data_IF_434715339972
#
_entry.id   IF_434715339972
#
_cell.length_a   1.000
_cell.length_b   1.000
_cell.length_c   1.000
_cell.angle_alpha   90.00
_cell.angle_beta   90.00
_cell.angle_gamma   90.00
#
_symmetry.space_group_name_H-M   'P 1'
#
loop_
_entity.id
_entity.type
_entity.pdbx_description
1 polymer ?
#
# COMPACT_ATOMS: atom_id res chain seq x y z
N UNK A 1 9.30 60.18 -29.29
CA UNK A 1 7.45 60.65 -30.04
C UNK A 1 6.67 60.14 -29.11
N UNK A 2 5.90 60.17 -28.51
CA UNK A 2 4.69 60.69 -28.32
C UNK A 2 3.64 60.20 -28.86
N UNK A 3 2.56 59.70 -28.55
CA UNK A 3 1.07 60.19 -27.83
C UNK A 3 0.31 59.11 -27.28
N UNK A 4 0.20 59.42 -25.83
CA UNK A 4 -1.41 59.30 -25.42
C UNK A 4 -1.75 60.89 -25.38
N UNK A 5 -3.48 61.24 -25.50
CA UNK A 5 -4.14 60.38 -24.36
C UNK A 5 -5.67 60.82 -25.07
N UNK A 6 -6.56 59.89 -24.47
CA UNK A 6 -8.17 60.80 -24.13
C UNK A 6 -8.72 60.51 -22.68
N UNK A 7 -9.38 60.93 -22.06
CA UNK A 7 -10.76 60.49 -21.06
C UNK A 7 -11.76 61.28 -21.39
N UNK A 8 -12.81 60.53 -20.64
CA UNK A 8 -13.86 61.08 -20.45
C UNK A 8 -15.26 62.41 -21.39
N UNK A 9 -16.37 61.89 -20.75
CA UNK A 9 -17.05 61.39 -19.43
C UNK A 9 -18.35 61.43 -19.16
N UNK A 10 -18.79 60.95 -18.41
CA UNK A 10 -20.65 60.88 -17.80
C UNK A 10 -21.30 61.62 -18.05
N UNK A 11 -22.68 61.66 -18.20
CA UNK A 11 -23.71 62.58 -17.33
C UNK A 11 -24.52 61.72 -16.72
N UNK A 12 -24.98 62.35 -15.41
CA UNK A 12 -25.94 61.96 -14.47
C UNK A 12 -27.08 62.86 -14.96
N UNK A 13 -28.46 62.37 -14.22
CA UNK A 13 -29.82 62.95 -14.56
C UNK A 13 -30.64 61.88 -13.18
N UNK A 14 -30.31 63.46 -12.16
CA UNK A 14 -31.82 63.15 -11.14
C UNK A 14 -33.16 63.29 -11.63
N UNK A 15 -33.91 62.67 -10.63
CA UNK A 15 -35.39 62.95 -10.95
C UNK A 15 -36.34 62.16 -10.74
N UNK A 16 -36.60 62.16 -9.25
CA UNK A 16 -38.38 62.22 -9.23
C UNK A 16 -38.99 61.32 -8.24
N UNK A 17 -38.74 61.48 -6.93
CA UNK A 17 -39.85 61.20 -5.78
C UNK A 17 -41.65 60.63 -6.56
N UNK A 18 -42.14 60.31 -6.45
CA UNK A 18 -43.73 59.54 -6.03
C UNK A 18 -44.36 58.88 -5.06
N UNK A 19 -44.05 59.21 -3.71
CA UNK A 19 -44.95 58.06 -2.43
C UNK A 19 -46.26 57.93 -2.90
N UNK A 20 -46.38 56.53 -3.12
CA UNK A 20 -47.97 55.86 -3.18
C UNK A 20 -47.73 54.99 -1.90
N UNK A 21 -48.78 55.45 -1.02
CA UNK A 21 -49.11 54.71 0.53
C UNK A 21 -50.26 53.52 -0.19
N UNK A 22 -49.84 52.18 -0.29
CA UNK A 22 -51.43 51.48 0.30
C UNK A 22 -51.28 49.94 0.95
N UNK A 23 -51.47 49.63 1.54
CA UNK A 23 -52.39 48.10 2.03
C UNK A 23 -51.18 46.76 2.16
N UNK A 24 -51.73 46.82 3.59
CA UNK A 24 -50.71 45.42 4.23
C UNK A 24 -51.83 44.11 4.03
N UNK A 25 -51.30 43.11 3.04
CA UNK A 25 -52.60 42.30 3.39
C UNK A 25 -51.66 40.89 4.38
N UNK A 26 -51.89 40.73 5.12
CA UNK A 26 -50.94 39.36 5.62
C UNK A 26 -51.60 38.26 4.87
N UNK A 27 -50.53 38.06 4.23
CA UNK A 27 -50.56 36.24 3.81
C UNK A 27 -49.53 35.70 5.07
N UNK A 28 -51.06 34.77 5.73
CA UNK A 28 -50.01 33.49 6.13
C UNK A 28 -49.75 32.83 5.53
N UNK A 29 -48.44 32.16 5.22
CA UNK A 29 -47.65 31.44 4.80
C UNK A 29 -47.50 30.46 5.69
N UNK A 30 -48.24 29.35 6.03
CA UNK A 30 -47.50 28.29 6.60
C UNK A 30 -46.43 27.87 5.88
N UNK A 31 -45.50 28.19 6.56
CA UNK A 31 -44.17 27.44 6.44
C UNK A 31 -44.20 25.70 6.97
N UNK A 32 -44.94 24.44 6.33
CA UNK A 32 -44.58 23.59 6.13
C UNK A 32 -43.18 23.14 6.28
N UNK A 33 -42.56 23.25 7.16
CA UNK A 33 -41.08 22.89 7.20
C UNK A 33 -41.56 21.38 7.50
N UNK A 34 -40.79 20.58 6.31
CA UNK A 34 -40.68 19.42 5.99
C UNK A 34 -39.35 19.12 6.86
N UNK A 35 -39.73 18.63 7.87
CA UNK A 35 -38.12 18.40 8.80
C UNK A 35 -38.46 16.29 8.37
N UNK A 36 -37.67 16.18 6.99
CA UNK A 36 -37.54 15.12 7.01
C UNK A 36 -36.18 14.96 7.62
N UNK A 37 -36.23 14.94 8.68
CA UNK A 37 -35.34 14.10 9.75
C UNK A 37 -35.26 12.30 8.97
N UNK A 38 -34.27 11.58 7.66
CA UNK A 38 -34.11 11.00 7.17
C UNK A 38 -33.14 10.50 9.15
N UNK A 39 -33.39 9.28 9.18
CA UNK A 39 -32.54 9.15 10.60
C UNK A 39 -31.40 8.79 10.20
N UNK A 40 -30.27 9.68 10.10
CA UNK A 40 -28.84 9.00 9.72
C UNK A 40 -28.41 7.31 9.56
N UNK A 41 -28.40 6.83 8.51
CA UNK A 41 -28.13 5.65 8.10
C UNK A 41 -27.35 4.72 9.81
N UNK A 42 -26.98 3.98 10.32
CA UNK A 42 -26.37 3.55 11.20
C UNK A 42 -25.19 3.81 10.53
N UNK A 43 -24.06 3.91 11.91
CA UNK A 43 -22.59 4.34 11.32
C UNK A 43 -21.89 2.81 10.84
N UNK A 44 -21.81 2.40 9.97
CA UNK A 44 -20.95 1.10 9.08
C UNK A 44 -20.52 0.96 10.18
N UNK A 45 -20.12 -0.49 11.02
CA UNK A 45 -19.53 -0.96 11.28
C UNK A 45 -18.57 -1.84 11.11
N UNK A 46 -17.24 -1.88 10.85
CA UNK A 46 -15.86 -2.09 10.08
C UNK A 46 -15.75 -3.56 10.56
N UNK A 47 -15.46 -4.94 10.23
CA UNK A 47 -15.37 -6.00 10.89
C UNK A 47 -14.03 -6.16 11.98
N UNK A 48 -14.07 -6.77 12.73
CA UNK A 48 -13.08 -6.99 14.02
C UNK A 48 -11.99 -7.99 12.95
N UNK A 49 -12.48 -8.77 12.69
CA UNK A 49 -12.03 -9.88 11.50
C UNK A 49 -13.01 -10.46 10.34
N UNK A 50 -12.07 -10.78 9.23
CA UNK A 50 -12.70 -11.37 8.28
C UNK A 50 -11.88 -12.51 8.22
N UNK A 51 -12.69 -13.91 7.61
CA UNK A 51 -11.87 -15.38 8.04
C UNK A 51 -12.47 -15.96 6.69
N UNK A 52 -11.80 -16.01 5.61
CA UNK A 52 -11.83 -16.37 4.66
C UNK A 52 -11.59 -17.73 4.41
N UNK A 53 -12.18 -18.77 3.90
CA UNK A 53 -12.46 -20.32 3.86
C UNK A 53 -11.72 -21.30 2.28
N UNK A 54 -10.87 -20.10 1.81
CA UNK A 54 -9.89 -20.50 0.57
C UNK A 54 -8.81 -21.35 1.24
N UNK A 55 -8.87 -22.74 1.43
CA UNK A 55 -7.66 -23.21 1.07
C UNK A 55 -6.51 -23.20 0.08
N UNK A 56 -5.36 -23.67 0.92
CA UNK A 56 -4.36 -23.48 0.33
C UNK A 56 -4.11 -22.19 0.02
N UNK A 57 -4.23 -20.71 -0.10
CA UNK A 57 -4.14 -19.59 -0.94
C UNK A 57 -2.69 -19.23 -0.16
N UNK A 58 -2.81 -19.26 1.08
CA UNK A 58 -1.07 -18.94 1.89
C UNK A 58 -0.81 -17.32 0.94
N UNK A 59 -1.44 -16.15 1.80
CA UNK A 59 -1.41 -14.82 1.04
C UNK A 59 -0.58 -14.67 1.46
N UNK A 60 0.67 -13.13 0.93
CA UNK A 60 1.63 -12.62 1.82
C UNK A 60 1.46 -11.22 1.35
N UNK A 61 0.51 -10.67 0.55
CA UNK A 61 0.25 -9.30 0.01
C UNK A 61 -0.93 -8.48 0.62
N UNK A 62 -1.51 -7.87 0.72
CA UNK A 62 -2.82 -7.44 1.23
C UNK A 62 -2.83 -5.67 0.78
N UNK A 63 -3.83 -5.61 0.02
CA UNK A 63 -4.09 -4.17 0.04
C UNK A 63 -5.71 -4.29 0.18
N UNK A 64 -6.39 -2.72 0.84
CA UNK A 64 -7.67 -2.47 0.88
C UNK A 64 -8.05 -1.78 -0.72
N UNK A 65 -8.81 -1.72 -1.60
CA UNK A 65 -9.60 -0.84 -2.59
C UNK A 65 -10.66 -0.33 -2.36
N UNK A 66 -10.43 1.16 -1.78
CA UNK A 66 -11.23 1.88 -1.60
C UNK A 66 -12.42 2.44 -2.19
N UNK A 67 -11.91 2.45 -3.59
CA UNK A 67 -13.42 2.32 -4.62
C UNK A 67 -13.99 1.49 -4.66
N UNK A 68 -13.43 0.45 -4.52
CA UNK A 68 -14.62 -1.08 -4.99
C UNK A 68 -15.02 -1.49 -3.66
N UNK A 69 -14.68 -1.19 -2.33
CA UNK A 69 -14.94 -1.06 -0.98
C UNK A 69 -14.43 -3.15 -0.67
N UNK A 70 -13.27 -3.25 -1.31
CA UNK A 70 -12.79 -4.66 -0.91
C UNK A 70 -11.30 -4.80 -0.88
N UNK A 71 -11.09 -6.21 -0.05
CA UNK A 71 -9.73 -6.38 -0.27
C UNK A 71 -8.84 -7.31 -1.34
N UNK A 72 -8.13 -6.54 -1.49
CA UNK A 72 -7.01 -7.78 -2.54
C UNK A 72 -6.17 -8.58 -1.97
N UNK A 73 -5.93 -9.45 -2.39
CA UNK A 73 -4.88 -10.68 -1.73
C UNK A 73 -3.97 -11.17 -3.03
N UNK A 74 -2.65 -11.59 -2.02
CA UNK A 74 -1.87 -12.55 -3.16
C UNK A 74 -1.70 -13.81 -2.95
N UNK A 75 -0.97 -14.73 -3.76
CA UNK A 75 -1.03 -15.99 -3.16
C UNK A 75 0.52 -16.84 -3.80
N UNK A 76 0.96 -16.80 -2.47
CA UNK A 76 2.09 -17.76 -2.90
C UNK A 76 2.09 -19.17 -3.39
N UNK A 77 1.22 -19.77 -3.07
CA UNK A 77 1.04 -21.16 -3.42
C UNK A 77 0.02 -21.49 -4.87
N UNK A 78 -0.50 -20.50 -5.13
CA UNK A 78 -1.56 -20.32 -6.56
C UNK A 78 -1.23 -19.35 -7.60
N UNK A 79 -0.01 -18.61 -7.00
CA UNK A 79 0.32 -17.89 -7.94
C UNK A 79 -0.79 -16.93 -9.11
N UNK A 80 -1.49 -15.98 -7.76
CA UNK A 80 -2.74 -15.24 -8.48
C UNK A 80 -3.34 -14.68 -7.48
N UNK A 81 -3.97 -13.66 -7.55
CA UNK A 81 -4.15 -12.74 -7.09
C UNK A 81 -6.11 -12.93 -7.18
N UNK A 82 -6.46 -12.30 -5.78
CA UNK A 82 -7.80 -12.08 -5.69
C UNK A 82 -8.12 -11.37 -4.54
N UNK A 83 -10.04 -10.95 -4.67
CA UNK A 83 -10.79 -9.89 -3.97
C UNK A 83 -10.99 -10.47 -2.51
N UNK A 84 -11.65 -9.86 -1.63
CA UNK A 84 -11.80 -10.60 -0.25
C UNK A 84 -13.47 -9.38 0.11
N UNK A 85 -14.40 -9.85 -0.01
CA UNK A 85 -15.57 -8.83 0.37
C UNK A 85 -15.50 -8.98 2.15
N UNK A 86 -16.44 -8.09 2.76
CA UNK A 86 -16.48 -8.09 4.32
C UNK A 86 -17.02 -9.44 4.93
N UNK A 87 -17.61 -10.38 3.93
CA UNK A 87 -18.75 -11.63 3.88
C UNK A 87 -17.72 -12.58 3.80
N UNK A 88 -16.22 -12.30 3.86
CA UNK A 88 -15.54 -13.37 3.72
C UNK A 88 -15.52 -14.10 1.90
N UNK A 89 -16.72 -13.84 0.83
CA UNK A 89 -16.24 -14.38 -0.37
C UNK A 89 -14.92 -13.65 -0.94
N UNK A 90 -14.34 -14.90 -1.46
CA UNK A 90 -13.54 -15.00 -2.23
C UNK A 90 -13.57 -14.79 -3.85
N UNK A 91 -13.04 -14.04 -4.43
CA UNK A 91 -13.38 -13.89 -6.19
C UNK A 91 -11.66 -13.71 -6.51
N UNK A 92 -11.54 -14.98 -7.37
CA UNK A 92 -9.99 -14.52 -8.04
C UNK A 92 -9.82 -14.33 -8.98
N UNK A 93 -8.78 -13.49 -9.48
CA UNK A 93 -8.82 -12.57 -10.61
C UNK A 93 -8.30 -13.34 -11.96
N UNK A 94 -8.29 -13.31 -12.99
CA UNK A 94 -7.71 -14.40 -14.06
C UNK A 94 -6.54 -14.84 -13.89
N UNK A 95 -6.31 -15.91 -14.45
CA UNK A 95 -5.00 -16.62 -14.20
C UNK A 95 -3.96 -16.43 -15.23
N UNK A 96 -2.55 -16.38 -15.01
CA UNK A 96 -1.51 -16.34 -15.78
C UNK A 96 -0.37 -16.95 -15.25
N UNK A 97 0.27 -18.24 -16.04
CA UNK A 97 1.09 -19.05 -15.82
C UNK A 97 2.28 -18.47 -15.48
N UNK A 98 2.55 -16.92 -15.99
CA UNK A 98 4.03 -16.71 -15.75
C UNK A 98 3.78 -15.98 -14.03
N UNK A 99 2.99 -16.21 -13.20
CA UNK A 99 2.56 -15.75 -11.64
C UNK A 99 3.13 -16.85 -10.97
N UNK A 100 4.41 -17.07 -10.97
CA UNK A 100 4.74 -18.56 -9.72
C UNK A 100 4.36 -18.34 -8.57
N UNK A 101 4.64 -17.55 -8.02
CA UNK A 101 4.35 -17.16 -6.27
C UNK A 101 3.84 -15.62 -6.28
N UNK A 102 2.71 -15.21 -6.02
CA UNK A 102 2.44 -13.22 -6.04
C UNK A 102 2.64 -13.20 -4.64
N UNK A 103 3.83 -11.82 -4.36
CA UNK A 103 4.07 -12.07 -2.87
C UNK A 103 3.29 -10.65 -2.30
N UNK A 104 4.17 -9.37 -2.26
CA UNK A 104 3.58 -7.91 -1.80
C UNK A 104 2.86 -7.41 -3.15
N UNK A 105 1.92 -6.63 -2.70
CA UNK A 105 0.86 -5.62 -3.25
C UNK A 105 1.27 -4.45 -2.99
N UNK A 106 0.91 -3.34 -4.46
CA UNK A 106 0.44 -1.95 -4.14
C UNK A 106 -0.30 -1.89 -5.23
N UNK A 107 -1.29 -0.68 -4.02
CA UNK A 107 -3.15 -0.45 -5.15
C UNK A 107 -2.02 1.19 -5.23
N UNK A 108 -1.86 1.27 -6.62
CA UNK A 108 -1.39 2.83 -7.11
C UNK A 108 -2.53 3.43 -7.72
N UNK A 109 -3.84 3.65 -6.75
CA UNK A 109 -5.33 4.11 -6.83
C UNK A 109 -4.99 5.04 -7.59
N UNK A 110 -4.35 6.18 -7.74
CA UNK A 110 -3.77 7.41 -8.48
C UNK A 110 -3.84 6.75 -10.46
N UNK A 111 -3.25 6.16 -10.84
CA UNK A 111 -2.91 5.46 -11.79
C UNK A 111 -3.20 4.28 -12.16
N UNK A 112 -4.37 3.90 -11.30
CA UNK A 112 -5.32 2.93 -11.75
C UNK A 112 -5.00 1.41 -12.03
N UNK A 113 -3.52 1.09 -11.31
CA UNK A 113 -3.09 0.30 -11.60
C UNK A 113 -2.74 -0.63 -10.19
N UNK A 114 -2.93 -2.02 -10.14
CA UNK A 114 -2.59 -2.58 -9.20
C UNK A 114 -0.81 -3.24 -9.26
N UNK A 115 0.11 -3.32 -8.67
CA UNK A 115 1.29 -3.90 -8.72
C UNK A 115 1.03 -5.33 -7.43
N UNK A 116 1.80 -6.20 -8.49
CA UNK A 116 2.14 -7.42 -7.79
C UNK A 116 3.89 -7.87 -8.03
N UNK A 117 4.55 -8.21 -6.70
CA UNK A 117 5.92 -8.57 -6.94
C UNK A 117 5.72 -10.03 -6.96
N UNK A 118 6.42 -10.56 -7.76
CA UNK A 118 6.09 -12.40 -8.42
C UNK A 118 7.81 -12.82 -8.38
N UNK A 119 7.66 -13.82 -7.57
CA UNK A 119 8.98 -14.46 -6.83
C UNK A 119 8.92 -16.14 -7.76
N UNK A 120 9.57 -17.31 -6.92
CA UNK A 120 9.72 -18.68 -6.89
C UNK A 120 10.56 -18.83 -5.63
N UNK A 121 10.16 -19.37 -4.85
CA UNK A 121 11.04 -20.29 -3.71
C UNK A 121 10.45 -21.69 -3.53
N UNK A 122 9.97 -21.80 -4.78
CA UNK A 122 9.00 -23.14 -4.08
C UNK A 122 7.58 -23.82 -3.73
N UNK A 123 7.26 -22.46 -3.20
CA UNK A 123 6.33 -22.71 -2.55
C UNK A 123 4.87 -22.89 -3.48
N UNK A 124 4.86 -22.74 -4.35
CA UNK A 124 3.87 -23.03 -5.94
C UNK A 124 4.39 -24.04 -6.54
N UNK A 125 4.33 -25.58 -6.21
CA UNK A 125 5.12 -26.85 -7.11
C UNK A 125 4.71 -27.12 -8.09
N UNK A 126 3.45 -26.95 -8.51
CA UNK A 126 2.76 -26.81 -9.70
C UNK A 126 3.10 -26.02 -10.79
N UNK A 127 3.55 -24.64 -10.44
CA UNK A 127 4.68 -23.81 -11.47
C UNK A 127 5.84 -23.47 -11.17
N UNK A 128 6.52 -24.26 -9.96
CA UNK A 128 7.68 -24.10 -9.86
C UNK A 128 9.03 -25.08 -10.72
N UNK A 129 9.93 -23.92 -11.03
CA UNK A 129 10.81 -25.19 -12.35
C UNK A 129 12.58 -24.96 -11.98
N UNK A 130 12.85 -25.51 -12.35
CA UNK A 130 14.93 -25.24 -11.78
C UNK A 130 15.52 -24.17 -12.53
N UNK A 131 14.31 -23.06 -13.91
CA UNK A 131 14.36 -22.13 -14.11
C UNK A 131 14.46 -20.58 -13.38
N UNK A 132 13.05 -20.96 -12.47
CA UNK A 132 12.36 -19.81 -11.64
C UNK A 132 12.84 -19.89 -10.40
N UNK A 133 13.16 -21.16 -9.78
CA UNK A 133 13.62 -21.60 -8.49
C UNK A 133 14.41 -20.76 -8.08
N UNK A 134 14.39 -19.60 -7.26
CA UNK A 134 14.96 -18.59 -6.65
C UNK A 134 16.11 -17.60 -7.42
N UNK A 135 15.33 -17.71 -8.82
CA UNK A 135 15.94 -16.54 -10.14
C UNK A 135 14.51 -15.95 -10.50
N UNK A 136 13.78 -16.33 -9.89
CA UNK A 136 12.50 -15.30 -10.68
C UNK A 136 12.39 -13.99 -9.44
N UNK A 137 12.64 -13.07 -10.18
CA UNK A 137 11.77 -12.05 -9.92
C UNK A 137 11.44 -11.17 -10.76
N UNK A 138 10.08 -10.74 -10.77
CA UNK A 138 9.18 -9.95 -11.87
C UNK A 138 8.07 -8.55 -11.23
N UNK A 139 8.20 -7.51 -11.78
CA UNK A 139 6.55 -7.10 -11.29
C UNK A 139 5.87 -6.96 -12.22
N UNK A 140 4.71 -7.38 -11.98
CA UNK A 140 3.70 -8.16 -12.33
C UNK A 140 2.44 -6.25 -12.30
N UNK A 141 2.31 -5.89 -13.55
CA UNK A 141 0.84 -4.74 -13.19
C UNK A 141 -0.59 -5.14 -13.87
N UNK A 142 -1.64 -5.27 -12.96
CA UNK A 142 -2.56 -5.37 -13.03
C UNK A 142 -3.82 -3.69 -13.70
N UNK A 143 -4.76 -4.26 -14.35
CA UNK A 143 -5.72 -3.46 -14.09
C UNK A 143 -6.93 -4.00 -12.84
N UNK A 144 -7.00 -2.89 -11.91
CA UNK A 144 -7.55 -3.39 -10.41
C UNK A 144 -9.00 -3.53 -10.33
N UNK A 145 -9.84 -3.29 -11.18
CA UNK A 145 -11.25 -3.29 -11.69
C UNK A 145 -11.44 -5.16 -12.11
N UNK A 146 -10.40 -5.19 -13.44
CA UNK A 146 -11.42 -6.25 -14.20
C UNK A 146 -10.03 -7.62 -13.39
N UNK A 147 -9.21 -7.26 -13.04
CA UNK A 147 -8.03 -8.16 -12.51
C UNK A 147 -6.80 -8.35 -13.76
N UNK A 148 -7.46 -8.35 -15.03
CA UNK A 148 -6.31 -8.33 -15.92
C UNK A 148 -5.09 -8.03 -16.23
N UNK A 149 -3.95 -8.51 -16.21
CA UNK A 149 -2.69 -8.36 -16.38
C UNK A 149 -2.25 -7.49 -17.78
N UNK A 150 -1.70 -6.34 -17.19
CA UNK A 150 -1.68 -5.43 -18.21
C UNK A 150 -0.18 -5.34 -18.84
N UNK A 151 0.66 -5.76 -17.66
CA UNK A 151 2.15 -5.92 -18.01
C UNK A 151 3.09 -6.84 -16.84
N UNK A 152 4.66 -7.31 -17.53
CA UNK A 152 4.90 -8.37 -16.49
C UNK A 152 6.57 -7.81 -17.01
N UNK A 153 7.36 -7.57 -15.80
CA UNK A 153 8.73 -6.48 -15.83
C UNK A 153 9.76 -7.65 -15.47
N UNK A 154 10.54 -7.83 -15.96
CA UNK A 154 11.39 -9.06 -15.52
C UNK A 154 12.67 -8.16 -14.72
N UNK A 155 12.82 -8.71 -13.76
CA UNK A 155 13.72 -7.75 -12.62
C UNK A 155 14.63 -8.57 -12.49
N UNK A 156 14.80 -9.69 -12.29
CA UNK A 156 15.98 -10.82 -12.63
C UNK A 156 16.93 -10.88 -13.52
N UNK A 157 16.90 -11.00 -14.50
CA UNK A 157 17.60 -10.56 -15.39
C UNK A 157 18.32 -9.02 -16.00
N UNK A 158 18.72 -8.15 -14.32
CA UNK A 158 19.15 -7.07 -14.60
C UNK A 158 20.60 -7.93 -13.66
N UNK A 159 20.13 -9.08 -12.76
CA UNK A 159 21.43 -9.66 -12.02
C UNK A 159 21.43 -11.07 -12.30
N UNK A 160 21.67 -11.30 -13.62
CA UNK A 160 20.93 -12.95 -13.62
C UNK A 160 21.45 -14.13 -12.72
N UNK A 161 23.36 -13.92 -12.25
CA UNK A 161 23.87 -14.85 -11.61
C UNK A 161 23.52 -14.91 -10.06
N UNK A 162 22.48 -13.99 -9.64
CA UNK A 162 22.16 -14.18 -8.35
C UNK A 162 20.83 -14.45 -7.90
N UNK A 163 20.89 -14.96 -6.96
CA UNK A 163 19.33 -15.48 -6.45
C UNK A 163 18.01 -14.79 -6.08
N UNK A 164 17.18 -14.78 -6.28
CA UNK A 164 15.95 -13.61 -6.42
C UNK A 164 14.63 -13.85 -5.31
N UNK A 165 14.13 -12.89 -5.30
CA UNK A 165 12.87 -13.23 -4.39
C UNK A 165 12.43 -11.36 -4.22
N UNK A 166 11.89 -11.60 -5.26
CA UNK A 166 11.18 -9.56 -5.43
C UNK A 166 10.05 -10.21 -4.83
N UNK A 167 10.33 -9.24 -3.18
CA UNK A 167 9.27 -8.87 -2.42
C UNK A 167 7.97 -8.18 -1.86
N UNK A 168 8.53 -6.96 -1.58
CA UNK A 168 7.52 -5.93 -1.62
C UNK A 168 7.65 -4.74 -2.47
N UNK A 169 6.41 -3.92 -2.51
CA UNK A 169 6.41 -2.59 -3.69
C UNK A 169 5.92 -1.40 -2.58
N UNK A 170 6.99 -0.29 -2.98
CA UNK A 170 6.54 1.07 -2.66
C UNK A 170 6.66 2.14 -4.32
N UNK A 171 6.09 3.16 -4.42
CA UNK A 171 5.29 4.02 -5.34
C UNK A 171 5.71 5.01 -5.20
N UNK A 172 6.41 5.67 -5.99
CA UNK A 172 6.83 7.53 -5.09
C UNK A 172 5.48 8.35 -5.92
N UNK A 173 5.84 9.80 -5.99
CA UNK A 173 4.90 10.86 -6.88
C UNK A 173 4.36 10.91 -7.88
N UNK A 174 5.64 9.96 -8.26
CA UNK A 174 5.84 10.34 -9.59
C UNK A 174 5.72 9.07 -10.71
N UNK A 175 5.16 7.94 -10.14
CA UNK A 175 4.44 6.70 -10.24
C UNK A 175 5.74 5.68 -10.25
N UNK A 176 6.79 5.79 -10.26
CA UNK A 176 7.87 4.87 -10.03
C UNK A 176 7.78 3.86 -8.96
N UNK A 177 7.81 2.87 -9.37
CA UNK A 177 7.73 1.71 -8.36
C UNK A 177 9.33 1.05 -7.79
N UNK A 178 9.01 0.99 -6.44
CA UNK A 178 10.92 0.57 -5.65
C UNK A 178 10.17 -0.90 -5.19
N UNK A 179 11.33 -1.87 -5.45
CA UNK A 179 10.88 -3.25 -5.18
C UNK A 179 12.27 -3.66 -4.04
N UNK A 180 11.68 -4.27 -3.26
CA UNK A 180 12.92 -5.12 -2.85
C UNK A 180 13.01 -6.44 -3.25
N UNK A 181 14.02 -7.00 -3.43
CA UNK A 181 14.60 -8.60 -2.80
C UNK A 181 15.13 -8.95 -1.34
N UNK A 182 14.52 -10.10 -1.36
CA UNK A 182 14.90 -11.09 -0.06
C UNK A 182 15.96 -11.60 0.08
N UNK A 183 16.27 -11.79 -1.51
CA UNK A 183 17.42 -12.89 -1.42
C UNK A 183 18.79 -12.32 -1.90
N UNK A 184 18.58 -11.19 -2.70
CA UNK A 184 19.86 -10.23 -2.77
C UNK A 184 19.64 -8.89 -2.58
N UNK A 185 20.71 -7.97 -2.24
CA UNK A 185 20.77 -6.85 -1.52
C UNK A 185 20.64 -6.09 -2.53
N UNK A 186 19.37 -5.93 -3.11
CA UNK A 186 19.22 -5.24 -4.22
C UNK A 186 17.59 -4.27 -3.96
N UNK A 187 17.71 -3.23 -4.17
CA UNK A 187 16.05 -2.29 -4.36
C UNK A 187 16.17 -1.91 -5.95
N UNK A 188 15.11 -2.56 -6.46
CA UNK A 188 15.28 -2.23 -8.07
C UNK A 188 14.19 -0.95 -8.14
N UNK A 189 14.13 -0.01 -9.33
CA UNK A 189 13.49 0.60 -9.99
C UNK A 189 12.65 0.39 -10.95
N UNK A 190 10.96 0.50 -11.03
CA UNK A 190 11.03 0.37 -12.37
C UNK A 190 9.85 2.14 -12.52
N UNK A 191 10.60 2.45 -13.65
CA UNK A 191 10.17 3.69 -14.05
C UNK A 191 8.65 3.82 -14.33
N UNK A 192 8.23 5.34 -14.30
CA UNK A 192 6.61 4.84 -14.70
C UNK A 192 6.25 5.26 -16.24
N UNK A 193 7.53 4.73 -17.28
CA UNK A 193 7.43 4.46 -18.63
C UNK A 193 7.75 2.34 -18.27
N UNK A 194 8.10 2.12 -17.09
CA UNK A 194 8.07 0.60 -17.08
C UNK A 194 9.57 -0.22 -17.82
N UNK A 195 10.76 1.03 -17.19
CA UNK A 195 11.95 0.79 -17.47
C UNK A 195 12.78 0.14 -16.31
N UNK A 196 12.83 -1.15 -16.25
CA UNK A 196 13.15 -1.51 -14.89
C UNK A 196 15.11 -1.37 -14.93
N UNK A 197 15.53 -0.97 -13.60
CA UNK A 197 16.84 -0.61 -13.48
C UNK A 197 17.29 -1.11 -12.20
N UNK A 198 18.15 -1.20 -11.40
CA UNK A 198 18.64 -1.15 -10.42
C UNK A 198 19.01 0.24 -9.79
N UNK A 199 17.91 0.04 -8.76
CA UNK A 199 18.09 1.39 -7.72
C UNK A 199 19.18 1.99 -6.80
N UNK A 200 19.30 0.47 -5.85
CA UNK A 200 20.33 0.12 -5.10
C UNK A 200 20.57 -0.85 -4.65
N UNK A 201 22.24 -1.54 -4.78
CA UNK A 201 22.55 -2.58 -4.47
C UNK A 201 23.88 -2.27 -3.18
N UNK A 202 23.65 -2.99 -2.42
CA UNK A 202 24.97 -2.66 -1.36
C UNK A 202 25.02 -4.17 -0.14
N UNK A 203 26.01 -4.49 -0.39
CA UNK A 203 25.90 -5.45 1.01
C UNK A 203 25.45 -5.30 1.99
N UNK A 204 25.47 -4.23 3.00
CA UNK A 204 24.65 -3.95 4.05
C UNK A 204 22.94 -4.49 4.01
N UNK A 205 22.56 -4.37 2.81
CA UNK A 205 20.88 -4.80 2.71
C UNK A 205 21.18 -6.28 2.33
N UNK A 206 22.02 -7.45 2.52
CA UNK A 206 22.49 -8.69 2.48
C UNK A 206 21.42 -9.42 3.78
N UNK A 207 20.22 -10.41 3.73
CA UNK A 207 20.06 -11.25 4.71
C UNK A 207 21.22 -12.09 5.07
N UNK A 208 21.80 -12.44 4.61
CA UNK A 208 23.37 -13.53 5.00
C UNK A 208 22.78 -14.75 3.58
N UNK A 209 22.58 -15.89 4.86
CA UNK A 209 21.81 -16.93 4.32
C UNK A 209 20.35 -17.38 4.30
N UNK A 210 19.94 -16.34 4.95
CA UNK A 210 18.01 -16.47 5.33
C UNK A 210 17.46 -15.34 4.07
N UNK A 211 16.30 -14.67 4.38
CA UNK A 211 15.88 -13.45 3.71
C UNK A 211 16.11 -11.99 4.64
N UNK A 212 16.72 -11.14 3.52
CA UNK A 212 17.44 -9.86 3.96
C UNK A 212 16.21 -9.23 3.87
N UNK A 213 16.10 -8.04 2.64
CA UNK A 213 15.07 -7.10 2.69
C UNK A 213 13.61 -7.40 2.21
N UNK A 214 12.77 -6.94 2.88
CA UNK A 214 11.16 -6.95 2.77
C UNK A 214 10.13 -5.65 2.91
N UNK A 215 9.78 -5.29 3.74
CA UNK A 215 8.59 -4.55 3.91
C UNK A 215 9.83 -3.14 3.02
N UNK A 216 8.74 -2.04 2.29
CA UNK A 216 8.84 -1.10 1.95
C UNK A 216 8.11 -0.43 1.58
N UNK A 217 8.10 1.19 2.27
CA UNK A 217 7.15 2.48 2.10
C UNK A 217 7.87 3.65 1.30
N UNK A 218 7.10 4.39 0.39
CA UNK A 218 7.18 5.71 0.44
C UNK A 218 7.10 6.69 1.21
N UNK A 219 8.26 7.56 1.55
CA UNK A 219 7.90 8.51 2.75
C UNK A 219 7.65 10.06 1.37
N UNK A 220 6.46 10.77 1.87
CA UNK A 220 6.48 11.83 1.21
C UNK A 220 7.47 12.84 0.82
N UNK A 221 8.63 13.00 2.34
CA UNK A 221 10.35 13.80 1.98
C UNK A 221 10.96 13.34 0.73
N UNK A 222 10.87 12.13 0.26
CA UNK A 222 11.20 11.94 -0.95
C UNK A 222 12.52 10.69 -0.27
N UNK A 223 12.21 9.96 0.26
CA UNK A 223 12.90 8.72 0.74
C UNK A 223 12.16 7.39 1.12
N UNK A 224 13.04 6.22 0.76
CA UNK A 224 11.76 4.91 1.53
C UNK A 224 12.13 4.56 2.55
N UNK A 225 11.74 4.12 3.42
CA UNK A 225 11.98 3.26 4.21
C UNK A 225 11.75 1.83 4.29
N UNK A 226 12.80 1.27 4.72
CA UNK A 226 12.63 -0.31 4.45
C UNK A 226 13.75 -1.01 5.32
N UNK A 227 12.37 -2.31 5.36
CA UNK A 227 12.85 -3.18 6.51
C UNK A 227 13.71 -4.37 6.28
N UNK A 228 14.66 -5.07 6.68
CA UNK A 228 15.37 -6.15 6.73
C UNK A 228 15.12 -6.96 7.99
N UNK A 229 14.64 -8.24 7.09
CA UNK A 229 13.37 -9.15 8.14
C UNK A 229 14.87 -10.05 8.78
N UNK A 230 15.90 -10.45 8.82
CA UNK A 230 16.95 -11.30 9.32
C UNK A 230 17.35 -10.75 10.47
N UNK A 231 17.40 -9.56 10.69
CA UNK A 231 17.75 -8.44 12.06
C UNK A 231 17.02 -7.68 12.15
N UNK A 232 16.16 -7.17 11.94
CA UNK A 232 15.22 -6.13 12.14
C UNK A 232 15.36 -4.62 11.87
N UNK A 233 16.53 -4.75 11.23
CA UNK A 233 17.24 -3.39 10.55
C UNK A 233 16.22 -2.49 10.15
N UNK A 234 15.67 -1.19 10.18
CA UNK A 234 15.00 -0.36 8.82
C UNK A 234 15.99 0.90 8.87
N UNK A 235 15.97 0.75 7.55
CA UNK A 235 16.60 1.98 6.55
C UNK A 235 15.89 2.56 5.90
N UNK A 236 16.42 3.97 6.20
CA UNK A 236 16.23 5.24 5.30
C UNK A 236 17.07 5.46 4.24
N UNK A 237 16.50 5.56 2.95
CA UNK A 237 16.52 5.44 1.77
C UNK A 237 16.56 6.85 0.90
N UNK A 238 17.62 7.55 0.72
CA UNK A 238 16.90 8.86 0.45
C UNK A 238 16.51 8.79 -1.18
N UNK A 239 15.71 8.63 -2.11
CA UNK A 239 15.89 8.61 -3.45
C UNK A 239 16.67 9.93 -4.60
N UNK A 240 17.07 11.28 -3.66
CA UNK A 240 18.01 11.35 -4.21
C UNK A 240 19.33 11.19 -4.06
N UNK A 241 19.89 10.39 -3.17
CA UNK A 241 21.23 9.63 -2.61
C UNK A 241 21.25 8.10 -2.60
N UNK A 242 20.58 7.42 -3.36
CA UNK A 242 20.52 6.13 -2.65
C UNK A 242 21.65 5.55 -1.65
N UNK A 243 22.79 5.51 -2.27
CA UNK A 243 23.86 4.96 -1.51
C UNK A 243 24.62 5.66 -0.53
N UNK A 244 23.70 6.92 -0.32
CA UNK A 244 23.34 7.72 1.25
C UNK A 244 22.82 7.15 2.17
N UNK A 245 22.20 5.83 2.28
CA UNK A 245 21.16 5.46 3.35
C UNK A 245 21.57 5.18 4.45
N UNK A 246 20.71 5.62 5.59
CA UNK A 246 21.51 5.59 6.81
C UNK A 246 20.42 4.14 7.69
N UNK A 247 20.76 3.97 8.52
CA UNK A 247 20.05 2.80 9.28
C UNK A 247 18.94 3.86 10.65
N UNK A 248 17.87 3.75 10.33
CA UNK A 248 17.27 4.09 11.89
C UNK A 248 17.91 3.80 13.08
N UNK A 249 17.49 4.18 14.34
CA UNK A 249 18.11 4.16 15.01
C UNK A 249 16.17 4.09 15.98
N UNK A 250 16.90 2.16 16.64
CA UNK A 250 15.29 1.87 17.31
C UNK A 250 15.91 1.33 18.63
N UNK A 251 15.14 1.04 19.77
CA UNK A 251 15.29 0.09 20.74
C UNK A 251 14.90 -1.18 20.75
N UNK A 252 13.73 -1.03 19.87
CA UNK A 252 12.58 -2.34 19.82
C UNK A 252 13.46 -2.91 19.10
N UNK A 253 13.34 -4.49 19.26
CA UNK A 253 14.09 -5.27 18.60
C UNK A 253 13.08 -5.41 17.42
N UNK A 254 12.75 -5.21 15.86
CA UNK A 254 11.84 -5.55 15.04
C UNK A 254 12.45 -6.95 14.16
N UNK A 255 13.30 -8.27 15.06
CA UNK A 255 13.44 -9.20 14.34
C UNK A 255 12.28 -9.94 13.58
N UNK A 256 12.47 -10.37 11.98
CA UNK A 256 10.99 -10.54 11.29
C UNK A 256 10.35 -9.69 10.75
N UNK A 257 10.84 -8.33 10.62
CA UNK A 257 10.04 -7.92 9.86
C UNK A 257 9.78 -7.42 8.99
N UNK A 258 8.86 -7.69 8.37
CA UNK A 258 7.77 -8.38 6.99
C UNK A 258 7.35 -6.91 6.57
N UNK A 259 5.86 -6.67 6.15
CA UNK A 259 5.18 -5.59 5.73
C UNK A 259 5.16 -4.41 6.68
N UNK A 260 5.27 -3.28 5.47
CA UNK A 260 5.53 -1.60 6.64
C UNK A 260 3.93 -1.20 5.93
N UNK A 261 3.87 -0.33 6.50
CA UNK A 261 2.13 0.59 6.62
C UNK A 261 2.65 2.11 7.43
N UNK A 262 3.02 3.29 6.44
CA UNK A 262 3.09 4.58 6.94
C UNK A 262 2.09 4.74 6.88
N UNK A 263 1.66 5.10 8.28
CA UNK A 263 0.18 5.95 8.55
C UNK A 263 0.22 7.23 8.42
N UNK A 264 1.24 8.07 8.92
CA UNK A 264 1.42 9.78 8.47
C UNK A 264 3.23 9.55 8.63
N UNK A 265 3.64 10.94 8.30
CA UNK A 265 5.05 10.89 7.93
C UNK A 265 5.76 10.93 8.87
N UNK A 266 5.02 10.32 10.44
CA UNK A 266 5.83 10.37 11.87
C UNK A 266 5.66 9.08 12.44
N UNK A 267 4.55 8.19 11.69
CA UNK A 267 4.02 7.39 12.18
C UNK A 267 3.87 5.79 11.54
N UNK A 268 4.77 5.12 11.76
CA UNK A 268 5.18 3.66 10.72
C UNK A 268 4.08 2.35 11.71
N UNK A 269 3.82 1.89 10.86
CA UNK A 269 3.39 0.17 11.54
C UNK A 269 4.43 -0.48 10.99
N UNK A 270 4.72 -1.72 11.74
CA UNK A 270 6.04 -2.62 11.54
C UNK A 270 5.38 -3.91 11.89
N UNK A 271 5.15 -4.94 10.71
CA UNK A 271 4.14 -6.65 10.87
C UNK A 271 5.69 -7.21 11.47
N UNK A 272 5.76 -7.61 12.32
CA UNK A 272 6.90 -8.90 12.95
C UNK A 272 6.53 -10.30 12.81
N UNK A 273 6.77 -10.93 11.77
CA UNK A 273 6.40 -12.13 11.56
C UNK A 273 6.24 -13.30 12.51
N UNK A 274 8.18 -13.37 12.76
CA UNK A 274 8.82 -14.12 13.73
C UNK A 274 8.56 -13.85 15.23
N UNK A 275 7.85 -12.54 15.36
CA UNK A 275 7.61 -11.99 17.01
C UNK A 275 6.11 -12.18 17.16
N UNK A 276 5.09 -12.89 16.47
CA UNK A 276 3.43 -12.84 16.47
C UNK A 276 2.94 -11.35 17.12
N UNK A 277 3.62 -10.31 16.32
CA UNK A 277 3.09 -8.67 17.02
C UNK A 277 3.69 -7.79 15.37
N UNK A 278 3.11 -6.59 15.62
CA UNK A 278 2.78 -5.38 14.59
C UNK A 278 3.13 -3.94 16.10
N UNK A 279 4.43 -3.94 15.60
CA UNK A 279 4.77 -2.35 16.44
C UNK A 279 4.35 -1.06 16.09
N UNK A 280 3.61 -0.57 16.53
CA UNK A 280 3.96 1.22 16.34
C UNK A 280 4.68 2.17 16.66
N UNK A 281 5.62 2.32 15.49
CA UNK A 281 6.82 3.51 15.86
C UNK A 281 6.42 4.70 15.38
N UNK A 282 7.10 5.74 16.43
CA UNK A 282 6.95 7.27 16.01
C UNK A 282 8.29 7.67 15.98
N UNK A 283 8.51 9.22 15.06
CA UNK A 283 10.05 8.97 14.92
C UNK A 283 9.14 11.22 15.34
N UNK A 284 10.05 11.71 15.55
CA UNK A 284 10.23 13.33 15.79
C UNK A 284 11.42 13.73 14.91
N UNK A 285 12.22 12.78 14.54
CA UNK A 285 13.90 13.08 14.12
C UNK A 285 13.24 13.03 13.05
N UNK A 286 12.83 12.91 12.07
CA UNK A 286 12.61 12.61 10.50
C UNK A 286 13.29 11.33 10.02
N UNK A 287 12.77 10.17 10.42
CA UNK A 287 13.50 8.79 10.95
C UNK A 287 15.07 8.67 10.99
N UNK A 288 15.17 9.67 11.75
CA UNK A 288 16.99 9.30 12.31
C UNK A 288 16.84 8.30 13.37
N UNK A 289 16.04 8.95 14.15
CA UNK A 289 15.60 7.53 15.23
C UNK A 289 14.02 7.62 15.22
N UNK A 290 13.74 6.66 16.04
CA UNK A 290 12.14 5.88 16.25
C UNK A 290 11.81 5.79 17.56
N UNK A 291 10.61 5.43 18.19
CA UNK A 291 10.14 4.68 19.30
C UNK A 291 9.58 3.97 19.65
N UNK A 292 9.31 2.93 19.93
CA UNK A 292 8.24 1.78 19.95
C UNK A 292 7.02 2.89 20.50
N UNK A 293 5.76 2.86 19.82
CA UNK A 293 4.29 3.95 20.74
C UNK A 293 2.98 2.87 20.85
N UNK A 294 3.10 1.63 21.02
CA UNK A 294 2.09 0.56 21.21
C UNK A 294 2.80 -0.59 20.10
N UNK A 295 1.77 -1.76 20.29
CA UNK A 295 1.78 -2.88 19.39
C UNK A 295 0.53 -3.35 19.62
N UNK A 296 0.44 -4.59 19.08
CA UNK A 296 -0.67 -5.25 18.67
C UNK A 296 -0.19 -6.96 18.78
N UNK A 297 -0.37 -7.69 19.52
CA UNK A 297 -0.34 -9.11 19.24
C UNK A 297 -1.16 -9.77 18.74
N UNK A 298 -0.66 -11.07 17.75
CA UNK A 298 -1.31 -11.37 16.89
C UNK A 298 -1.68 -13.01 17.39
N UNK A 299 -1.30 -13.24 18.36
CA UNK A 299 -1.55 -14.67 18.91
C UNK A 299 -0.65 -15.44 18.07
N UNK A 300 -0.60 -16.87 18.40
CA UNK A 300 0.31 -17.31 17.57
C UNK A 300 0.19 -17.90 16.01
N UNK A 301 0.16 -16.75 15.68
CA UNK A 301 0.12 -16.64 14.02
C UNK A 301 1.62 -15.74 13.40
N UNK A 302 1.95 -16.24 12.60
CA UNK A 302 3.03 -15.33 11.62
C UNK A 302 2.34 -14.39 10.77
N UNK A 303 1.96 -12.88 10.95
CA UNK A 303 1.51 -12.22 10.04
C UNK A 303 2.42 -11.78 9.01
N UNK A 304 2.53 -11.77 8.06
CA UNK A 304 3.24 -11.03 7.04
C UNK A 304 3.35 -9.62 6.86
N UNK A 305 1.84 -8.96 6.19
CA UNK A 305 1.89 -7.55 6.23
C UNK A 305 0.32 -7.15 6.68
N UNK A 306 0.39 -5.75 6.81
CA UNK A 306 -1.47 -4.72 6.66
C UNK A 306 -1.01 -3.78 5.71
N UNK A 307 -2.28 -3.43 5.84
CA UNK A 307 -3.26 -2.96 4.79
C UNK A 307 -3.99 -1.03 5.57
N UNK A 308 -3.96 -0.35 5.06
CA UNK A 308 -5.23 0.26 5.56
C UNK A 308 -6.57 0.56 5.11
N UNK A 309 -7.60 0.55 6.37
CA UNK A 309 -9.17 0.82 5.61
C UNK A 309 -9.84 2.07 5.94
N UNK A 310 -9.98 3.37 5.56
CA UNK A 310 -10.35 4.22 6.28
C UNK A 310 -9.07 5.00 7.36
N UNK A 311 -9.51 5.01 8.55
CA UNK A 311 -8.61 4.68 9.83
C UNK A 311 -8.01 4.11 10.53
N UNK A 312 -8.47 2.60 9.96
CA UNK A 312 -7.87 1.47 10.69
C UNK A 312 -6.96 0.49 9.94
N UNK A 313 -6.19 -0.22 10.62
CA UNK A 313 -5.29 -1.10 10.25
C UNK A 313 -5.69 -2.59 10.07
N UNK A 314 -5.46 -3.46 9.09
CA UNK A 314 -5.64 -4.41 9.08
C UNK A 314 -4.55 -5.60 8.74
N UNK A 315 -4.21 -6.18 9.30
CA UNK A 315 -3.17 -7.63 9.41
C UNK A 315 -3.79 -8.73 8.57
N UNK A 316 -2.92 -9.29 7.63
CA UNK A 316 -3.02 -10.70 7.27
C UNK A 316 -2.21 -11.79 7.66
N UNK A 317 -3.34 -12.55 7.95
CA UNK A 317 -2.65 -13.78 8.22
C UNK A 317 -2.85 -15.16 7.90
N UNK A 318 -1.67 -15.34 7.20
CA UNK A 318 -1.89 -16.12 6.43
C UNK A 318 -1.81 -17.73 6.42
N UNK A 319 -1.83 -18.12 7.76
CA UNK A 319 -1.72 -19.25 8.83
C UNK A 319 -0.76 -20.37 7.75
N UNK A 320 -0.83 -21.49 7.99
CA UNK A 320 0.08 -22.57 6.85
C UNK A 320 -0.45 -22.60 5.54
N UNK A 321 0.73 -22.53 5.17
CA UNK A 321 0.29 -23.07 3.33
C UNK A 321 -0.58 -23.86 2.79
N UNK A 322 -0.86 -24.72 3.97
CA UNK A 322 -1.73 -26.06 3.65
C UNK A 322 -2.98 -25.78 4.34
N UNK A 323 -3.01 -24.51 4.86
CA UNK A 323 -4.79 -24.34 6.13
C UNK A 323 -5.87 -24.44 4.88
N UNK A 324 -6.60 -24.15 5.45
CA UNK A 324 -7.86 -24.50 4.95
C UNK A 324 -8.89 -23.08 4.52
N UNK A 325 -7.95 -21.79 5.11
CA UNK A 325 -8.25 -20.36 5.26
C UNK A 325 -6.93 -19.73 5.30
N UNK A 326 -7.56 -18.46 5.55
CA UNK A 326 -6.76 -17.47 6.26
C UNK A 326 -7.77 -15.94 6.84
N UNK A 327 -6.80 -14.88 7.18
CA UNK A 327 -7.63 -14.12 7.75
C UNK A 327 -6.98 -12.77 7.50
N UNK A 328 -8.21 -12.18 7.89
CA UNK A 328 -7.85 -10.62 8.11
C UNK A 328 -8.17 -9.99 9.05
N UNK A 329 -7.69 -9.46 9.86
CA UNK A 329 -7.71 -9.00 11.03
C UNK A 329 -7.39 -7.30 11.52
N UNK A 330 -8.33 -6.59 12.19
CA UNK A 330 -8.46 -4.87 12.55
C UNK A 330 -7.49 -5.15 13.62
N UNK A 331 -5.85 -4.28 13.48
CA UNK A 331 -5.41 -3.88 14.62
C UNK A 331 -5.79 -3.19 15.60
N UNK A 332 -5.72 -3.03 16.76
CA UNK A 332 -5.90 -1.98 17.77
C UNK A 332 -4.73 -1.82 18.14
N UNK A 333 -3.97 -0.65 18.70
CA UNK A 333 -3.29 -0.30 19.68
C UNK A 333 -3.30 0.96 20.48
#
# INVERSE_FOLDING_TARGET
>A
MCYAPNAQPLPSRLGRFVCLALLATASLLSSCSDDNDDPAAPPVTLPEKITVPQAALHPEGIQYDEANKRFIVSSRTRGRLGTVQDDSTYTAFPDDPRLVSTVGLNLDATRNRLLAAVSDNGANASRTTPATLRKLAALAIFNPTTGSLTSYIDLGGLRPGLNHFANDIAVDAQGNCYITDSLSPIIYKVDAQGTATVFLEDPRLSGGTGFGLNGIVFHPDGYLLVAKSNDGTLFKVPLSNPTGFTTVTIAQSLVGADGLLLLDPQTLLVVSGSQSTVFRLATTTAWVSASATGSFATGAVSPTTITRRASDAYVLYPYQSTAPRFAIVRAKF
#
